data_IF_638667080356
#
_entry.id   IF_638667080356
#
_cell.length_a   1.000
_cell.length_b   1.000
_cell.length_c   1.000
_cell.angle_alpha   90.00
_cell.angle_beta   90.00
_cell.angle_gamma   90.00
#
_symmetry.space_group_name_H-M   'P 1'
#
loop_
_entity.id
_entity.type
_entity.pdbx_description
1 polymer ?
#
# COMPACT_ATOMS: atom_id res chain seq x y z
N UNK A 1 -12.96 6.84 -3.83
CA UNK A 1 -11.52 6.30 -3.18
C UNK A 1 -12.44 4.85 -2.38
N UNK A 2 -13.35 5.34 -1.52
CA UNK A 2 -13.80 3.73 -1.03
C UNK A 2 -14.42 3.21 -1.52
N UNK A 3 -15.58 3.81 -1.94
CA UNK A 3 -16.42 3.01 -2.88
C UNK A 3 -15.79 2.20 -4.02
N UNK A 4 -14.83 2.83 -4.89
CA UNK A 4 -13.87 1.61 -5.79
C UNK A 4 -13.87 0.49 -5.14
N UNK A 5 -12.88 0.78 -4.13
CA UNK A 5 -12.72 -0.36 -3.32
C UNK A 5 -13.35 -1.39 -3.07
N UNK A 6 -14.55 -1.15 -2.25
CA UNK A 6 -15.72 -1.84 -1.83
C UNK A 6 -15.94 -2.76 -3.21
N UNK A 7 -16.51 -1.54 -4.42
CA UNK A 7 -16.66 -2.62 -5.93
C UNK A 7 -15.90 -3.62 -5.93
N UNK A 8 -14.42 -3.30 -5.83
CA UNK A 8 -13.41 -4.34 -6.39
C UNK A 8 -13.56 -5.77 -5.61
N UNK A 9 -13.69 -5.55 -4.36
CA UNK A 9 -13.71 -6.54 -3.16
C UNK A 9 -14.82 -7.29 -3.55
N UNK A 10 -16.19 -6.57 -3.74
CA UNK A 10 -17.23 -7.70 -3.63
C UNK A 10 -16.99 -8.23 -5.50
N UNK A 11 -16.71 -7.53 -5.94
CA UNK A 11 -16.01 -8.77 -7.54
C UNK A 11 -15.10 -9.87 -7.10
N UNK A 12 -14.44 -9.45 -6.70
CA UNK A 12 -13.50 -10.61 -6.13
C UNK A 12 -14.06 -12.07 -5.17
N UNK A 13 -14.62 -11.07 -4.45
CA UNK A 13 -15.76 -12.18 -3.83
C UNK A 13 -17.14 -13.07 -4.52
N UNK A 14 -17.45 -12.62 -5.32
CA UNK A 14 -18.00 -12.86 -6.57
C UNK A 14 -17.10 -13.95 -7.76
N UNK A 15 -16.38 -13.75 -7.85
CA UNK A 15 -15.46 -14.83 -8.52
C UNK A 15 -14.82 -15.89 -7.84
N UNK A 16 -14.34 -16.07 -6.48
CA UNK A 16 -14.15 -16.83 -5.47
C UNK A 16 -15.58 -17.52 -5.59
N UNK A 17 -16.12 -16.91 -5.41
CA UNK A 17 -17.43 -17.70 -4.96
C UNK A 17 -18.01 -18.73 -6.17
N UNK A 18 -18.25 -18.25 -7.40
CA UNK A 18 -17.99 -19.14 -8.13
C UNK A 18 -17.07 -20.24 -8.43
N UNK A 19 -16.11 -20.12 -7.88
CA UNK A 19 -15.10 -21.14 -8.14
C UNK A 19 -15.51 -22.29 -6.98
N UNK A 20 -16.20 -21.98 -5.77
CA UNK A 20 -16.36 -23.09 -4.80
C UNK A 20 -16.27 -24.29 -5.01
N UNK A 21 -17.39 -24.73 -5.98
CA UNK A 21 -17.71 -26.24 -5.94
C UNK A 21 -16.45 -26.59 -6.80
N UNK A 22 -15.36 -25.79 -7.11
CA UNK A 22 -14.12 -26.95 -8.18
C UNK A 22 -13.55 -27.10 -7.17
N UNK A 23 -13.08 -26.02 -6.07
CA UNK A 23 -12.13 -26.31 -4.95
C UNK A 23 -13.10 -27.02 -3.51
N UNK A 24 -14.11 -27.34 -3.82
CA UNK A 24 -14.90 -28.18 -2.70
C UNK A 24 -14.92 -27.55 -1.82
N UNK A 25 -15.25 -25.85 -1.84
CA UNK A 25 -15.17 -25.11 -0.90
C UNK A 25 -16.81 -24.57 -0.51
N UNK A 26 -17.61 -24.77 0.71
CA UNK A 26 -18.69 -24.77 1.10
C UNK A 26 -18.66 -24.22 2.52
N UNK A 27 -19.98 -23.19 2.95
CA UNK A 27 -19.92 -23.03 4.70
C UNK A 27 -20.48 -24.15 5.59
N UNK A 28 -19.87 -24.65 6.16
CA UNK A 28 -20.45 -25.61 7.11
C UNK A 28 -21.66 -24.66 8.00
N UNK A 29 -22.31 -25.71 9.03
CA UNK A 29 -23.47 -24.88 9.50
C UNK A 29 -22.86 -24.05 10.72
N UNK A 30 -21.97 -24.31 11.08
CA UNK A 30 -21.16 -23.29 12.25
C UNK A 30 -20.79 -22.12 11.68
N UNK A 31 -20.30 -22.17 10.34
CA UNK A 31 -19.66 -20.89 10.01
C UNK A 31 -21.35 -19.85 9.10
N UNK A 32 -21.85 -21.05 8.85
CA UNK A 32 -23.39 -20.27 8.93
C UNK A 32 -23.93 -19.19 9.93
N UNK A 33 -23.84 -20.37 10.74
CA UNK A 33 -24.40 -19.51 12.31
C UNK A 33 -23.67 -18.37 12.68
N UNK A 34 -22.04 -18.25 12.56
CA UNK A 34 -21.21 -17.11 13.21
C UNK A 34 -21.73 -16.22 11.93
N UNK A 35 -22.01 -16.43 10.94
CA UNK A 35 -22.49 -15.17 9.66
C UNK A 35 -23.63 -14.81 10.31
N UNK A 36 -24.77 -15.30 10.75
CA UNK A 36 -26.11 -15.12 11.43
C UNK A 36 -25.65 -14.14 12.46
N UNK A 37 -25.22 -14.73 13.30
CA UNK A 37 -24.92 -13.88 15.23
C UNK A 37 -24.03 -12.41 14.54
N UNK A 38 -23.15 -12.50 13.22
CA UNK A 38 -22.16 -10.92 13.04
C UNK A 38 -23.27 -10.27 12.22
N UNK A 39 -24.11 -10.38 11.39
CA UNK A 39 -25.53 -9.78 10.63
C UNK A 39 -26.28 -9.13 11.76
N UNK A 40 -26.51 -10.06 12.81
CA UNK A 40 -27.56 -9.78 14.60
C UNK A 40 -26.83 -8.76 15.29
N UNK A 41 -25.54 -9.07 15.22
CA UNK A 41 -24.39 -7.71 16.35
C UNK A 41 -24.54 -6.77 15.50
N UNK A 42 -23.99 -6.75 14.08
CA UNK A 42 -24.30 -5.61 12.91
C UNK A 42 -25.92 -4.52 13.14
N UNK A 43 -26.77 -5.14 13.46
CA UNK A 43 -28.22 -5.08 13.37
C UNK A 43 -28.41 -3.97 14.61
N UNK A 44 -27.79 -4.56 15.33
CA UNK A 44 -28.56 -4.02 17.00
C UNK A 44 -27.14 -3.18 17.10
N UNK A 45 -26.33 -3.06 16.67
CA UNK A 45 -25.12 -1.46 17.05
C UNK A 45 -26.16 -0.53 16.40
N UNK A 46 -25.52 0.72 17.09
CA UNK A 46 -26.25 1.94 16.35
C UNK A 46 -25.97 2.49 15.29
N UNK A 47 -24.86 2.26 15.04
CA UNK A 47 -24.33 2.96 13.67
C UNK A 47 -24.51 2.00 12.48
N UNK A 48 -24.70 0.43 12.62
CA UNK A 48 -25.07 -0.19 11.96
C UNK A 48 -26.71 -0.22 11.15
N UNK A 49 -27.54 0.24 12.13
CA UNK A 49 -29.02 0.38 12.74
C UNK A 49 -29.25 1.51 11.19
N UNK A 50 -28.30 2.57 11.70
CA UNK A 50 -28.76 3.86 11.28
C UNK A 50 -28.29 3.70 9.12
N UNK A 51 -27.23 3.03 9.17
CA UNK A 51 -26.91 2.43 7.84
C UNK A 51 -27.58 1.66 7.17
N UNK A 52 -27.85 0.42 7.36
CA UNK A 52 -29.29 -0.27 6.43
C UNK A 52 -30.25 0.50 6.49
N UNK A 53 -30.90 1.37 7.48
CA UNK A 53 -31.78 2.39 7.54
C UNK A 53 -31.40 3.32 6.28
N UNK A 54 -30.65 3.90 5.82
CA UNK A 54 -30.49 4.72 5.04
C UNK A 54 -30.12 4.20 3.37
N UNK A 55 -29.58 2.99 3.44
CA UNK A 55 -29.19 1.98 2.17
C UNK A 55 -30.80 0.89 2.10
N UNK A 56 -31.51 0.65 2.65
CA UNK A 56 -32.68 0.30 2.63
C UNK A 56 -32.75 -1.68 2.85
N UNK A 57 -31.54 -1.58 3.22
CA UNK A 57 -30.70 -3.22 3.29
C UNK A 57 -31.22 -3.92 4.39
N UNK A 58 -31.37 -5.25 4.82
CA UNK A 58 -32.36 -6.00 5.49
C UNK A 58 -31.52 -6.77 6.34
N UNK A 59 -31.40 -7.18 7.42
CA UNK A 59 -30.29 -8.34 8.16
C UNK A 59 -30.18 -9.17 7.22
N UNK A 60 -31.30 -10.00 6.41
CA UNK A 60 -30.90 -11.02 5.73
C UNK A 60 -29.41 -10.40 4.78
N UNK A 61 -29.55 -9.23 3.94
CA UNK A 61 -29.14 -8.95 2.83
C UNK A 61 -27.24 -8.70 3.87
N UNK A 62 -27.31 -8.39 5.07
CA UNK A 62 -25.86 -8.35 5.64
C UNK A 62 -25.63 -9.73 6.00
N UNK A 63 -26.50 -10.46 6.09
CA UNK A 63 -25.61 -12.18 6.68
C UNK A 63 -25.97 -12.73 5.47
N UNK A 64 -26.32 -12.54 3.75
CA UNK A 64 -25.89 -12.83 2.57
C UNK A 64 -24.02 -12.24 2.73
N UNK A 65 -23.85 -11.22 2.63
CA UNK A 65 -22.46 -10.55 2.88
C UNK A 65 -21.43 -11.05 3.40
N UNK A 66 -22.07 -11.31 4.75
CA UNK A 66 -20.80 -11.91 5.77
C UNK A 66 -21.02 -13.59 5.02
N UNK A 67 -21.58 -14.44 4.80
CA UNK A 67 -21.50 -15.91 3.84
C UNK A 67 -20.97 -15.57 2.85
N UNK A 68 -21.30 -14.64 1.64
CA UNK A 68 -20.04 -14.68 0.67
C UNK A 68 -18.86 -14.34 0.75
N UNK A 69 -18.49 -13.41 1.81
CA UNK A 69 -17.25 -13.31 2.02
C UNK A 69 -16.50 -14.42 2.92
N UNK A 70 -16.83 -14.67 3.61
CA UNK A 70 -16.47 -16.07 4.48
C UNK A 70 -16.31 -17.35 3.19
N UNK A 71 -17.14 -17.82 2.35
CA UNK A 71 -17.28 -18.41 1.47
C UNK A 71 -16.31 -18.23 0.31
N UNK A 72 -15.94 -16.71 0.32
CA UNK A 72 -14.51 -16.20 -0.65
C UNK A 72 -13.27 -16.53 -0.44
N UNK A 73 -13.04 -16.34 0.98
CA UNK A 73 -11.75 -16.14 1.98
C UNK A 73 -11.71 -17.94 1.97
N UNK A 74 -12.26 -18.85 1.90
CA UNK A 74 -12.60 -19.98 2.31
C UNK A 74 -11.72 -20.76 1.01
N UNK A 75 -12.11 -20.36 -0.12
CA UNK A 75 -12.36 -20.59 -1.10
C UNK A 75 -10.33 -19.88 -1.80
N UNK A 76 -9.96 -18.77 -1.19
CA UNK A 76 -9.12 -18.29 -1.51
C UNK A 76 -7.81 -19.18 -0.86
N UNK A 77 -8.13 -19.60 0.28
CA UNK A 77 -6.76 -20.13 0.93
C UNK A 77 -6.94 -21.32 1.09
N UNK A 78 -7.72 -22.12 -0.09
CA UNK A 78 -8.10 -23.46 -0.53
C UNK A 78 -7.14 -23.39 -1.80
N UNK A 79 -6.95 -22.16 -2.70
CA UNK A 79 -6.35 -21.74 -3.93
C UNK A 79 -4.84 -21.69 -3.40
N UNK A 80 -4.13 -20.92 -2.48
CA UNK A 80 -3.67 -20.49 -1.87
C UNK A 80 -2.63 -21.87 -1.50
N UNK A 81 -3.38 -22.67 -0.54
CA UNK A 81 -3.00 -24.37 -0.50
C UNK A 81 -2.27 -25.37 -1.48
N UNK A 82 -3.17 -25.02 -2.62
CA UNK A 82 -2.47 -25.90 -3.53
C UNK A 82 -1.33 -25.08 -4.41
N UNK A 83 -1.10 -23.79 -4.58
CA UNK A 83 0.00 -23.74 -5.16
C UNK A 83 1.06 -23.33 -4.69
N UNK A 84 2.04 -24.18 -5.19
CA UNK A 84 3.72 -24.10 -4.32
C UNK A 84 4.15 -23.37 -4.84
N UNK A 85 4.09 -22.02 -4.37
CA UNK A 85 4.47 -20.70 -4.62
C UNK A 85 5.70 -21.30 -4.06
N UNK A 86 6.95 -21.06 -4.75
CA UNK A 86 8.47 -21.31 -4.67
C UNK A 86 8.88 -20.22 -4.92
N UNK A 87 8.97 -18.99 -3.57
CA UNK A 87 9.57 -17.53 -3.09
C UNK A 87 11.50 -18.47 -3.13
N UNK A 88 11.86 -17.21 -4.49
CA UNK A 88 13.11 -17.80 -3.99
C UNK A 88 13.88 -16.51 -3.44
N UNK A 89 15.04 -16.65 -2.39
CA UNK A 89 15.98 -16.11 -2.14
C UNK A 89 15.64 -14.45 -2.67
N UNK A 90 15.98 -14.11 -3.81
CA UNK A 90 15.91 -12.26 -4.15
C UNK A 90 13.98 -12.00 -4.04
N UNK A 91 13.66 -13.31 -4.50
CA UNK A 91 12.08 -12.47 -3.84
C UNK A 91 11.52 -12.27 -2.49
N UNK A 92 11.93 -13.11 -1.58
CA UNK A 92 11.74 -12.79 -0.22
C UNK A 92 12.83 -11.96 0.10
N UNK A 93 14.27 -11.47 -0.43
CA UNK A 93 15.11 -10.23 0.18
C UNK A 93 13.85 -8.98 0.57
N UNK A 94 14.26 -8.53 0.98
CA UNK A 94 13.82 -6.74 1.46
C UNK A 94 14.67 -5.60 0.92
N UNK A 95 14.99 -4.39 0.34
CA UNK A 95 15.70 -3.90 0.45
C UNK A 95 15.79 -2.86 1.29
N UNK A 96 16.16 -2.44 2.05
CA UNK A 96 16.46 -1.24 3.14
C UNK A 96 16.87 0.02 2.33
N UNK A 97 16.41 0.80 3.24
CA UNK A 97 16.73 2.03 2.29
C UNK A 97 16.59 3.72 3.53
N UNK A 98 17.71 4.28 3.08
CA UNK A 98 17.49 5.72 3.71
C UNK A 98 17.26 6.75 2.72
N UNK A 99 15.85 7.20 2.47
CA UNK A 99 15.19 8.24 1.49
C UNK A 99 15.05 10.07 2.04
N UNK A 100 15.40 10.61 1.40
CA UNK A 100 15.17 12.27 1.72
C UNK A 100 14.12 12.49 0.20
N UNK A 101 12.78 12.86 0.86
CA UNK A 101 11.70 13.41 0.30
C UNK A 101 11.86 15.12 -0.01
N UNK A 102 11.83 15.60 -1.11
CA UNK A 102 11.82 17.00 -1.28
C UNK A 102 10.30 17.02 -2.23
N UNK A 103 9.34 17.26 -0.78
CA UNK A 103 8.32 17.64 -0.85
C UNK A 103 7.32 18.21 -2.40
N UNK A 104 6.08 18.39 -3.17
CA UNK A 104 5.64 19.04 -3.70
C UNK A 104 4.53 19.46 -3.50
N UNK A 105 3.80 19.08 -2.09
CA UNK A 105 2.76 19.36 -1.88
C UNK A 105 3.24 20.76 -0.86
N UNK A 106 2.36 21.52 -0.06
CA UNK A 106 2.38 22.58 0.69
C UNK A 106 1.23 22.52 1.67
N UNK A 107 1.36 22.23 2.91
CA UNK A 107 0.50 22.51 3.99
C UNK A 107 0.21 23.83 4.77
N UNK A 108 -0.96 24.35 4.31
CA UNK A 108 -0.99 25.94 5.17
C UNK A 108 -1.24 25.70 6.39
N UNK A 109 -1.79 26.81 7.25
CA UNK A 109 -2.08 27.21 8.59
C UNK A 109 -3.27 25.87 9.12
N UNK A 110 -4.09 26.22 8.03
CA UNK A 110 -5.50 25.12 8.51
C UNK A 110 -5.03 23.55 8.35
N UNK A 111 -3.89 23.27 8.05
CA UNK A 111 -3.41 21.80 8.29
C UNK A 111 -4.08 21.31 6.66
N UNK A 112 -4.40 22.22 5.32
CA UNK A 112 -5.17 21.86 4.23
C UNK A 112 -3.67 21.63 3.46
N UNK A 113 -3.80 20.11 2.82
CA UNK A 113 -2.51 20.28 2.01
C UNK A 113 -3.20 20.36 0.21
N UNK A 114 -2.11 20.66 0.19
CA UNK A 114 -2.60 21.54 -1.98
C UNK A 114 -0.99 21.15 -2.17
N UNK A 115 -1.27 20.68 -4.07
CA UNK A 115 -0.08 20.07 -4.60
C UNK A 115 0.26 22.06 -5.42
N UNK A 116 1.67 21.67 -5.52
CA UNK A 116 2.44 23.08 -5.67
C UNK A 116 2.13 22.92 -7.60
N UNK A 117 2.42 24.31 -7.83
CA UNK A 117 2.14 24.70 -9.11
C UNK A 117 3.32 23.38 -10.07
N UNK A 118 3.35 23.56 -11.44
CA UNK A 118 4.39 22.92 -12.41
C UNK A 118 5.58 23.57 -12.29
N UNK A 119 5.40 25.25 -12.42
CA UNK A 119 6.76 25.60 -12.10
C UNK A 119 7.81 25.56 -10.66
N UNK A 120 6.62 25.69 -9.53
CA UNK A 120 7.32 25.19 -8.12
C UNK A 120 7.52 23.84 -8.41
N UNK A 121 6.84 22.87 -9.10
CA UNK A 121 7.45 21.41 -8.83
C UNK A 121 8.93 21.38 -9.59
N UNK A 122 9.11 22.26 -10.74
CA UNK A 122 10.30 22.48 -11.55
C UNK A 122 11.48 22.73 -10.65
N UNK A 123 11.29 24.09 -9.56
CA UNK A 123 12.14 24.41 -8.76
C UNK A 123 12.51 23.24 -7.89
N UNK A 124 11.52 22.51 -7.37
CA UNK A 124 11.32 21.12 -6.20
C UNK A 124 12.68 20.49 -6.91
N UNK A 125 12.23 19.50 -8.05
CA UNK A 125 13.51 19.16 -8.87
C UNK A 125 14.92 19.25 -8.87
N UNK A 126 14.41 20.71 -9.62
CA UNK A 126 16.11 20.96 -9.73
C UNK A 126 17.01 21.24 -8.16
N UNK A 127 16.08 21.92 -7.03
CA UNK A 127 16.84 21.26 -5.57
C UNK A 127 17.13 19.71 -5.15
N UNK A 128 16.30 18.73 -5.52
CA UNK A 128 16.95 17.52 -5.23
C UNK A 128 17.90 17.24 -6.20
N UNK A 129 18.06 17.52 -7.44
CA UNK A 129 19.13 17.17 -8.37
C UNK A 129 20.47 17.72 -8.00
N UNK A 130 20.08 19.18 -7.39
CA UNK A 130 21.49 20.05 -6.89
C UNK A 130 22.12 19.58 -5.79
N UNK A 131 21.21 18.70 -4.38
CA UNK A 131 21.63 17.92 -3.46
C UNK A 131 22.46 16.37 -3.24
N UNK A 132 21.60 16.20 -4.62
CA UNK A 132 22.04 14.56 -5.15
C UNK A 132 23.35 15.19 -6.05
N UNK A 133 23.50 16.38 -6.77
CA UNK A 133 25.40 16.37 -6.91
C UNK A 133 26.18 16.62 -5.57
N UNK A 134 25.81 17.18 -5.10
CA UNK A 134 26.60 17.93 -3.30
C UNK A 134 26.93 16.46 -2.65
N UNK A 135 25.95 15.48 -2.56
CA UNK A 135 26.10 14.49 -1.81
C UNK A 135 26.95 13.26 -2.44
N UNK A 136 26.68 13.02 -4.01
CA UNK A 136 27.77 12.75 -5.30
C UNK A 136 29.57 12.78 -4.95
N UNK A 137 29.33 14.05 -4.94
CA UNK A 137 31.27 15.07 -4.75
C UNK A 137 31.50 14.95 -3.27
N UNK A 138 31.00 14.13 -2.15
CA UNK A 138 31.15 14.14 -1.18
C UNK A 138 31.42 15.35 -0.06
N UNK A 139 30.41 16.88 -0.73
CA UNK A 139 30.30 17.97 0.08
C UNK A 139 29.13 17.95 0.91
N UNK A 140 27.99 17.09 0.85
CA UNK A 140 27.06 16.57 1.54
C UNK A 140 26.97 15.33 2.29
N UNK A 141 26.27 14.77 3.26
CA UNK A 141 25.80 13.22 3.31
C UNK A 141 24.84 13.25 3.47
N UNK A 142 23.86 12.25 2.76
CA UNK A 142 21.99 12.35 2.85
C UNK A 142 21.81 12.60 3.97
N UNK A 143 21.66 12.48 5.19
CA UNK A 143 21.36 12.48 6.47
C UNK A 143 21.62 14.18 6.82
N UNK A 144 22.47 14.75 6.32
CA UNK A 144 22.44 16.51 6.29
C UNK A 144 21.40 17.19 5.86
N UNK A 145 21.39 16.47 4.37
CA UNK A 145 20.26 17.25 3.41
C UNK A 145 19.58 16.71 3.83
N UNK A 146 18.68 15.19 4.89
CA UNK A 146 17.61 15.59 5.19
C UNK A 146 17.01 16.41 6.53
N UNK A 147 18.38 16.48 7.02
CA UNK A 147 18.33 17.77 8.04
C UNK A 147 17.66 19.10 7.60
N UNK A 148 18.26 19.27 6.61
CA UNK A 148 18.25 21.00 5.72
C UNK A 148 16.81 20.64 5.38
N UNK A 149 16.32 19.70 4.94
CA UNK A 149 14.58 19.90 4.44
C UNK A 149 13.76 19.83 5.35
N UNK A 150 14.58 19.62 6.65
CA UNK A 150 13.24 18.93 7.79
C UNK A 150 12.56 17.77 7.85
N UNK A 151 13.34 17.05 6.87
CA UNK A 151 13.08 15.47 6.96
C UNK A 151 13.47 14.46 7.93
N UNK A 152 12.71 13.95 8.87
CA UNK A 152 13.03 13.23 9.59
C UNK A 152 12.96 11.62 9.18
N UNK A 153 14.00 11.04 8.75
CA UNK A 153 13.56 9.95 8.49
C UNK A 153 14.38 8.35 9.28
N UNK A 154 13.56 7.79 9.03
CA UNK A 154 14.25 6.04 9.33
C UNK A 154 14.50 5.33 8.32
N UNK A 155 15.11 4.24 8.65
CA UNK A 155 15.81 3.39 7.33
C UNK A 155 14.26 2.80 7.04
N UNK A 156 13.93 2.50 5.91
CA UNK A 156 12.98 1.90 5.22
C UNK A 156 13.06 0.89 4.54
N UNK A 157 12.17 -0.72 4.89
CA UNK A 157 12.26 -1.52 4.04
C UNK A 157 11.30 -1.99 3.21
N UNK A 158 11.48 -1.98 2.13
CA UNK A 158 10.09 -2.70 1.49
C UNK A 158 10.65 -4.13 0.61
N UNK A 159 9.79 -5.06 0.30
CA UNK A 159 10.11 -6.15 -0.91
C UNK A 159 10.06 -6.02 -1.88
N UNK A 160 10.01 -7.17 -2.68
CA UNK A 160 10.57 -7.42 -4.46
C UNK A 160 8.81 -6.36 -5.41
N UNK A 161 8.38 -5.66 -5.30
CA UNK A 161 7.36 -5.42 -6.24
C UNK A 161 6.73 -3.95 -5.09
N UNK A 162 7.17 -4.29 -3.87
CA UNK A 162 5.62 -3.37 -2.93
C UNK A 162 6.73 -2.00 -2.52
N UNK A 163 7.63 -1.31 -3.40
CA UNK A 163 7.76 0.31 -3.21
C UNK A 163 7.33 1.32 -3.44
N UNK A 164 6.87 2.29 -2.87
CA UNK A 164 5.81 3.02 -3.01
C UNK A 164 6.08 4.04 -4.46
N UNK A 165 7.76 3.49 -5.07
CA UNK A 165 8.69 4.50 -5.54
C UNK A 165 8.48 3.93 -7.19
N UNK A 166 7.73 2.68 -7.12
CA UNK A 166 7.63 2.10 -8.26
C UNK A 166 8.66 1.04 -8.79
N UNK A 167 8.94 0.21 -9.65
CA UNK A 167 9.85 -0.42 -10.49
C UNK A 167 11.02 -0.06 -10.68
N UNK A 168 10.73 1.38 -11.70
CA UNK A 168 12.12 2.37 -11.96
C UNK A 168 12.77 2.30 -11.07
N UNK A 169 12.51 2.71 -9.85
CA UNK A 169 13.23 2.42 -8.23
C UNK A 169 13.36 1.14 -7.96
N UNK A 170 12.97 0.35 -7.61
CA UNK A 170 13.60 -0.76 -7.38
C UNK A 170 14.69 -1.43 -7.97
N UNK A 171 14.62 -1.53 -9.39
CA UNK A 171 15.22 -1.46 -10.81
C UNK A 171 16.95 -0.77 -10.47
N UNK A 172 16.90 0.38 -10.27
CA UNK A 172 18.18 1.28 -9.49
C UNK A 172 18.57 0.70 -8.21
N UNK A 173 17.63 0.60 -7.30
CA UNK A 173 18.23 -0.22 -5.63
C UNK A 173 18.87 -1.33 -5.95
N UNK A 174 18.57 -2.26 -6.64
CA UNK A 174 19.03 -3.93 -6.81
C UNK A 174 20.20 -3.82 -7.91
N UNK A 175 20.66 -2.20 -8.42
CA UNK A 175 22.00 -2.10 -9.13
C UNK A 175 23.27 -1.62 -8.06
N UNK A 176 22.70 -1.52 -6.85
CA UNK A 176 23.79 -0.57 -5.55
C UNK A 176 23.79 -1.98 -4.72
N UNK A 177 25.43 -1.05 -4.45
CA UNK A 177 26.06 -1.99 -3.24
C UNK A 177 25.49 -1.27 -1.63
N UNK A 178 25.58 -2.43 -1.09
CA UNK A 178 25.30 -1.66 0.53
C UNK A 178 26.05 0.13 1.21
N UNK A 179 24.93 0.89 1.38
CA UNK A 179 25.86 2.26 1.74
C UNK A 179 25.84 3.44 -0.12
N UNK A 180 25.74 2.32 -1.27
CA UNK A 180 25.42 3.34 -2.14
C UNK A 180 24.42 4.35 -2.27
N UNK A 181 24.72 5.64 -3.18
CA UNK A 181 23.49 6.71 -3.19
C UNK A 181 23.06 6.24 -4.91
N UNK A 182 21.82 6.06 -4.84
CA UNK A 182 20.97 6.30 -5.97
C UNK A 182 21.80 7.27 -7.17
N UNK A 183 21.92 6.91 -8.26
CA UNK A 183 22.71 8.04 -9.79
C UNK A 183 21.17 9.34 -10.26
N UNK A 184 20.67 9.06 -9.60
CA UNK A 184 19.54 9.91 -10.02
C UNK A 184 18.56 10.40 -9.05
N UNK A 185 17.67 11.21 -9.16
CA UNK A 185 16.35 11.79 -8.62
C UNK A 185 15.48 10.63 -8.79
N UNK A 186 14.60 10.54 -7.76
CA UNK A 186 13.45 9.60 -8.66
C UNK A 186 12.22 10.75 -8.33
N UNK A 187 10.90 10.41 -8.90
CA UNK A 187 9.86 11.05 -8.91
C UNK A 187 8.77 10.30 -7.90
N UNK A 188 8.09 10.53 -7.41
CA UNK A 188 7.22 9.54 -6.48
C UNK A 188 5.80 10.74 -6.30
N UNK A 189 4.66 10.24 -5.70
CA UNK A 189 3.03 10.66 -5.56
C UNK A 189 3.31 12.36 -4.94
N UNK A 190 4.31 12.39 -3.60
CA UNK A 190 4.19 13.54 -2.81
C UNK A 190 5.58 14.43 -3.33
N UNK A 191 6.25 14.22 -4.05
CA UNK A 191 7.53 14.73 -4.28
C UNK A 191 8.72 14.02 -5.31
N UNK A 192 10.37 14.62 -4.81
CA UNK A 192 11.23 13.80 -5.67
C UNK A 192 12.23 13.33 -4.58
N UNK A 193 12.80 12.24 -5.08
CA UNK A 193 13.11 11.13 -3.49
C UNK A 193 14.72 11.23 -3.81
N UNK A 194 15.77 11.39 -3.52
CA UNK A 194 17.35 10.73 -3.56
C UNK A 194 17.58 9.71 -2.25
N UNK A 195 17.74 8.50 -2.88
CA UNK A 195 17.86 7.11 -1.91
C UNK A 195 19.37 6.50 -1.64
N UNK A 196 19.76 5.94 -0.48
CA UNK A 196 20.96 5.65 -0.16
C UNK A 196 20.39 3.78 -0.12
N UNK A 197 20.98 2.80 -0.92
CA UNK A 197 20.71 1.77 -0.22
C UNK A 197 21.64 1.60 1.12
N UNK A 198 21.10 0.74 2.00
CA UNK A 198 21.58 0.54 3.81
C UNK A 198 21.93 -1.22 3.58
N UNK A 199 21.17 -1.66 2.94
CA UNK A 199 20.90 -3.42 2.97
C UNK A 199 20.10 -4.00 2.06
N UNK A 200 20.58 -5.10 1.45
CA UNK A 200 20.21 -5.42 0.13
C UNK A 200 19.98 -7.20 0.23
#
# INVERSE_FOLDING_TARGET
YVKKQVISQMKQNIILNKKADKYGCKLTHTEKQQCSDSALSYYQDKAGKKAMKECGATREDVEKIYEDSTLASKVQKKIESKEKVTVTDDEARKSTIYRVVFATTKTDKDGKTTQMSAKEKKAVKAKAEAALKEIQSGKKTIKKVAKEQNYSNTDESYAAGESEEGEAFEGAMKGLKDGDIADKVFECDNGYVIAKLVAY
#
